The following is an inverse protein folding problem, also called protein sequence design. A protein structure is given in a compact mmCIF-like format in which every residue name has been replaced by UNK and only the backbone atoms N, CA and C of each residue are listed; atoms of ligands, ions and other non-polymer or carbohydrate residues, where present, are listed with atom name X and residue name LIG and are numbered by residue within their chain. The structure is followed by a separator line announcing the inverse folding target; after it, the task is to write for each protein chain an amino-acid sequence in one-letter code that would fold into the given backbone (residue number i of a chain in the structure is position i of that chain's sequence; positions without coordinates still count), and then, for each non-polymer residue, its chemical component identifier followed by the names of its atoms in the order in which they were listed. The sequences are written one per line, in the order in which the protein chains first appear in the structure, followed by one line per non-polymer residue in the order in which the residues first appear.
data_IF_268041030560
#
_entry.id   IF_268041030560
#
_cell.length_a   1.000
_cell.length_b   1.000
_cell.length_c   1.000
_cell.angle_alpha   90.00
_cell.angle_beta   90.00
_cell.angle_gamma   90.00
#
_symmetry.space_group_name_H-M   'P 1'
#
loop_
_entity.id
_entity.type
_entity.pdbx_description
1 polymer ?
#
# COMPACT_ATOMS: atom_id res chain seq x y z
N UNK A 1 -27.57 10.95 -7.61
CA UNK A 1 -26.13 10.13 -8.17
C UNK A 1 -25.75 8.92 -7.08
N UNK A 2 -25.83 7.47 -7.14
CA UNK A 2 -26.55 6.91 -6.48
C UNK A 2 -24.83 6.12 -6.27
N UNK A 3 -24.02 6.30 -5.45
CA UNK A 3 -22.84 5.43 -5.23
C UNK A 3 -23.34 3.86 -5.06
N UNK A 4 -22.62 2.97 -6.05
CA UNK A 4 -23.08 1.78 -5.92
C UNK A 4 -23.29 1.12 -4.56
N UNK A 5 -23.97 0.07 -4.82
CA UNK A 5 -23.92 -0.79 -3.69
C UNK A 5 -23.19 -1.78 -3.54
N UNK A 6 -22.96 -1.99 -2.26
CA UNK A 6 -21.41 -3.16 -1.82
C UNK A 6 -21.40 -4.28 -2.86
N UNK A 7 -23.18 -4.46 -3.27
CA UNK A 7 -23.57 -5.68 -3.93
C UNK A 7 -22.64 -5.67 -4.96
N UNK A 8 -23.42 -4.37 -5.98
CA UNK A 8 -22.49 -3.95 -7.34
C UNK A 8 -21.38 -4.07 -7.34
N UNK A 9 -20.60 -3.32 -6.65
CA UNK A 9 -19.31 -3.19 -6.41
C UNK A 9 -18.02 -4.57 -5.97
N UNK A 10 -19.11 -5.42 -5.29
CA UNK A 10 -18.27 -7.14 -5.28
C UNK A 10 -18.48 -7.61 -7.24
N UNK A 11 -19.80 -7.59 -7.43
CA UNK A 11 -20.12 -7.91 -8.67
C UNK A 11 -18.92 -7.62 -10.15
N UNK A 12 -18.56 -6.20 -10.06
CA UNK A 12 -17.88 -5.34 -10.47
C UNK A 12 -16.24 -6.11 -10.63
N UNK A 13 -15.80 -6.46 -9.18
CA UNK A 13 -14.49 -6.37 -9.24
C UNK A 13 -14.33 -8.24 -9.34
N UNK A 14 -15.50 -8.95 -9.55
CA UNK A 14 -15.40 -10.58 -10.29
C UNK A 14 -15.67 -10.63 -11.57
N UNK A 15 -16.31 -9.67 -12.17
CA UNK A 15 -16.41 -9.51 -14.03
C UNK A 15 -15.22 -8.42 -14.17
N UNK A 16 -14.55 -7.83 -13.67
CA UNK A 16 -12.91 -7.28 -13.95
C UNK A 16 -12.59 -8.17 -15.54
N UNK A 17 -11.69 -8.03 -16.19
CA UNK A 17 -11.48 -8.94 -17.24
C UNK A 17 -9.84 -8.66 -17.31
N UNK A 18 -9.53 -7.34 -17.23
CA UNK A 18 -8.68 -6.90 -16.98
C UNK A 18 -7.78 -6.36 -15.27
N UNK A 19 -6.57 -6.12 -15.22
CA UNK A 19 -5.61 -5.42 -14.24
C UNK A 19 -6.72 -4.04 -13.84
N UNK A 20 -6.52 -3.42 -15.48
CA UNK A 20 -6.87 -2.24 -15.28
C UNK A 20 -8.73 -2.24 -14.57
N UNK A 21 -9.17 -2.20 -15.66
CA UNK A 21 -11.13 -2.75 -14.87
C UNK A 21 -10.98 -3.34 -13.26
N UNK A 22 -10.28 -3.91 -13.03
CA UNK A 22 -10.14 -4.18 -11.13
C UNK A 22 -9.50 -2.96 -10.58
N UNK A 23 -8.88 -2.14 -11.02
CA UNK A 23 -8.02 -0.96 -10.45
C UNK A 23 -9.14 0.28 -10.31
N UNK A 24 -10.22 0.55 -11.99
CA UNK A 24 -11.06 1.19 -11.55
C UNK A 24 -11.57 0.77 -9.93
N UNK A 25 -12.39 -0.39 -10.26
CA UNK A 25 -13.28 -0.91 -9.04
C UNK A 25 -12.70 -0.71 -7.66
N UNK A 26 -11.01 -1.24 -7.88
CA UNK A 26 -10.84 -0.52 -6.45
C UNK A 26 -10.63 0.86 -5.93
N UNK A 27 -10.77 1.74 -6.65
CA UNK A 27 -10.43 3.42 -6.40
C UNK A 27 -12.26 4.30 -6.66
N UNK A 28 -12.74 3.47 -7.21
CA UNK A 28 -14.09 4.30 -7.19
C UNK A 28 -14.89 3.93 -5.79
N UNK A 29 -15.31 5.10 -4.98
CA UNK A 29 -16.00 5.05 -3.73
C UNK A 29 -17.55 3.87 -3.87
N UNK A 30 -16.93 3.04 -2.55
CA UNK A 30 -17.91 1.71 -2.52
C UNK A 30 -19.01 1.70 -1.43
N UNK A 31 -20.06 1.48 -1.17
CA UNK A 31 -20.68 0.99 0.21
C UNK A 31 -19.86 0.03 1.53
N UNK A 32 -20.00 0.79 2.30
CA UNK A 32 -19.02 0.71 3.13
C UNK A 32 -20.02 -0.95 3.75
N UNK A 33 -18.58 -2.11 3.55
CA UNK A 33 -18.48 -3.37 4.53
C UNK A 33 -17.03 -3.91 4.12
N UNK A 34 -16.98 -3.98 5.40
CA UNK A 34 -15.59 -4.59 6.00
C UNK A 34 -15.75 -5.89 6.28
N UNK A 35 -14.98 -6.72 5.65
CA UNK A 35 -14.64 -8.46 5.39
C UNK A 35 -12.96 -8.42 6.17
N UNK A 36 -13.34 -9.84 7.21
CA UNK A 36 -11.97 -10.49 7.49
C UNK A 36 -11.19 -11.63 6.72
N UNK A 37 -12.06 -11.94 5.47
CA UNK A 37 -11.63 -12.90 4.36
C UNK A 37 -10.86 -12.09 3.87
N UNK A 38 -9.49 -12.65 3.40
CA UNK A 38 -7.96 -11.75 3.03
C UNK A 38 -7.92 -12.95 1.66
N UNK A 39 -8.44 -14.11 1.67
CA UNK A 39 -8.32 -15.21 0.85
C UNK A 39 -8.94 -14.61 -0.83
N UNK A 40 -10.22 -13.71 -0.40
CA UNK A 40 -10.58 -12.87 -1.79
C UNK A 40 -9.75 -12.09 -2.63
N UNK A 41 -9.16 -10.90 -1.78
CA UNK A 41 -8.41 -10.33 -2.58
C UNK A 41 -7.19 -10.71 -3.28
N UNK A 42 -6.67 -11.67 -2.40
CA UNK A 42 -5.55 -12.85 -2.44
C UNK A 42 -5.82 -13.34 -3.99
N UNK A 43 -6.87 -13.90 -4.41
CA UNK A 43 -7.39 -14.81 -5.31
C UNK A 43 -7.64 -14.01 -6.80
N UNK A 44 -8.56 -12.79 -6.42
CA UNK A 44 -8.38 -11.96 -7.44
C UNK A 44 -7.06 -11.25 -7.45
N UNK A 45 -5.76 -11.03 -6.90
CA UNK A 45 -4.98 -10.74 -7.31
C UNK A 45 -4.46 -11.97 -8.09
N UNK A 46 -3.56 -13.15 -7.75
CA UNK A 46 -3.39 -14.23 -8.27
C UNK A 46 -4.04 -14.36 -9.62
N UNK A 47 -5.25 -14.54 -9.74
CA UNK A 47 -5.85 -14.71 -11.24
C UNK A 47 -5.54 -13.31 -12.33
N UNK A 48 -4.82 -12.45 -11.92
CA UNK A 48 -4.70 -11.33 -12.97
C UNK A 48 -2.78 -11.24 -12.95
N UNK A 49 -2.23 -12.07 -12.05
CA UNK A 49 -0.80 -11.89 -12.04
C UNK A 49 -0.23 -13.67 -11.96
N UNK A 50 -0.81 -14.41 -11.90
CA UNK A 50 -0.46 -15.87 -12.45
C UNK A 50 0.55 -15.85 -13.37
N UNK A 51 0.48 -15.34 -14.80
CA UNK A 51 0.62 -15.54 -15.88
C UNK A 51 2.11 -14.03 -16.49
N UNK A 52 0.95 -12.83 -15.59
CA UNK A 52 1.85 -11.95 -15.84
C UNK A 52 2.19 -11.01 -15.12
N UNK A 53 3.49 -10.81 -14.28
CA UNK A 53 3.72 -9.77 -12.91
C UNK A 53 3.85 -8.45 -12.99
N UNK A 54 3.86 -7.68 -14.44
CA UNK A 54 4.33 -6.69 -14.46
C UNK A 54 3.91 -5.52 -13.82
N UNK A 55 2.49 -5.46 -13.23
CA UNK A 55 1.30 -4.55 -12.23
C UNK A 55 1.58 -5.43 -10.63
N UNK A 56 2.05 -5.91 -10.84
CA UNK A 56 1.46 -7.20 -9.18
C UNK A 56 1.63 -6.03 -8.36
N UNK A 57 2.71 -5.28 -8.17
CA UNK A 57 2.95 -4.47 -7.36
C UNK A 57 1.78 -3.21 -6.85
N UNK A 58 1.66 -2.56 -8.00
CA UNK A 58 0.33 -1.95 -8.11
C UNK A 58 -0.88 -2.72 -7.86
N UNK A 59 -1.43 -3.33 -8.26
CA UNK A 59 -2.32 -4.16 -7.95
C UNK A 59 -2.59 -4.77 -5.92
N UNK A 60 -1.39 -4.97 -5.77
CA UNK A 60 -1.04 -5.40 -4.37
C UNK A 60 -1.25 -4.15 -3.24
N UNK A 61 -0.60 -3.18 -3.72
CA UNK A 61 -0.84 -1.92 -3.11
C UNK A 61 -2.33 -1.47 -3.08
N UNK A 62 -2.96 -1.44 -4.31
CA UNK A 62 -4.60 -1.01 -3.99
C UNK A 62 -5.68 -2.01 -2.84
N UNK A 63 -5.11 -3.39 -3.45
CA UNK A 63 -5.96 -4.26 -2.27
C UNK A 63 -5.44 -4.22 -0.82
N UNK A 64 -4.38 -4.08 -0.56
CA UNK A 64 -4.23 -3.76 0.80
C UNK A 64 -4.54 -2.73 1.37
N UNK A 65 -4.65 -1.49 0.72
CA UNK A 65 -5.07 -0.01 0.95
C UNK A 65 -6.32 -0.26 0.95
N UNK A 66 -7.59 -1.09 0.57
CA UNK A 66 -8.53 -1.04 0.38
C UNK A 66 -9.43 -0.75 1.46
N UNK A 67 -10.26 -0.42 2.08
CA UNK A 67 -11.17 -0.29 3.18
C UNK A 67 -12.06 -1.59 3.59
N UNK A 68 -12.42 -2.30 2.14
CA UNK A 68 -13.17 -3.25 2.78
C UNK A 68 -12.03 -4.76 2.87
N UNK A 69 -10.84 -5.00 2.50
CA UNK A 69 -10.02 -5.32 3.50
C UNK A 69 -9.04 -5.08 4.65
N UNK A 70 -9.47 -4.03 5.25
CA UNK A 70 -8.70 -3.30 6.06
C UNK A 70 -8.40 -4.40 7.49
N UNK A 71 -9.30 -5.06 7.56
CA UNK A 71 -9.44 -6.08 9.14
C UNK A 71 -8.57 -6.93 8.54
N UNK A 72 -7.86 -7.38 7.19
CA UNK A 72 -7.14 -8.73 7.02
C UNK A 72 -6.54 -8.53 6.23
N UNK A 73 -5.77 -7.50 6.09
CA UNK A 73 -4.67 -6.52 5.38
C UNK A 73 -3.57 -6.97 6.15
N UNK A 74 -3.27 -7.82 7.08
CA UNK A 74 -2.19 -8.45 7.70
C UNK A 74 -1.62 -9.85 7.20
N UNK A 75 -3.03 -10.48 7.31
CA UNK A 75 -2.80 -11.97 6.37
C UNK A 75 -2.60 -11.13 4.73
N UNK A 76 -3.34 -10.52 4.30
CA UNK A 76 -3.39 -10.43 3.09
C UNK A 76 -1.49 -9.75 2.70
N UNK A 77 -1.12 -8.83 3.32
CA UNK A 77 0.45 -8.46 2.48
C UNK A 77 1.38 -10.15 2.87
N UNK A 78 1.02 -10.44 4.10
CA UNK A 78 2.09 -11.96 4.33
C UNK A 78 1.95 -12.87 3.21
N UNK A 79 0.58 -13.33 2.73
CA UNK A 79 0.64 -14.43 1.54
C UNK A 79 0.90 -13.23 0.51
N UNK A 80 0.65 -12.43 -0.25
CA UNK A 80 1.13 -11.69 -1.17
C UNK A 80 2.24 -11.87 -0.68
N UNK A 81 3.01 -11.84 -0.17
CA UNK A 81 5.02 -11.80 -0.25
C UNK A 81 5.00 -13.13 -0.15
N UNK A 82 4.41 -14.20 0.83
CA UNK A 82 5.00 -15.42 0.77
C UNK A 82 4.68 -16.03 -1.19
N UNK A 83 3.91 -15.55 -1.95
CA UNK A 83 3.04 -16.43 -2.93
C UNK A 83 4.15 -16.40 -4.16
N UNK A 84 5.34 -15.62 -4.22
CA UNK A 84 6.27 -15.92 -5.20
C UNK A 84 5.65 -15.26 -6.28
N UNK A 85 4.72 -14.15 -6.43
CA UNK A 85 4.24 -13.57 -7.73
C UNK A 85 4.94 -11.97 -7.22
N UNK A 86 5.36 -11.67 -6.46
CA UNK A 86 6.12 -10.56 -6.47
C UNK A 86 7.52 -10.96 -5.97
N UNK A 87 8.61 -9.96 -6.83
CA UNK A 87 9.92 -10.42 -6.95
C UNK A 87 10.17 -9.14 -5.70
N UNK A 88 11.85 -9.43 -5.01
CA UNK A 88 12.02 -8.19 -4.32
C UNK A 88 11.82 -6.80 -4.24
N UNK A 89 12.21 -6.24 -5.27
CA UNK A 89 11.79 -5.47 -5.93
C UNK A 89 10.82 -5.01 -5.25
N UNK A 90 9.57 -5.56 -6.17
CA UNK A 90 8.11 -5.23 -6.45
C UNK A 90 7.87 -5.23 -4.39
N UNK A 91 8.53 -6.20 -3.71
CA UNK A 91 8.23 -5.86 -2.15
C UNK A 91 9.00 -4.97 -1.64
N UNK A 92 9.94 -4.58 -2.14
CA UNK A 92 10.79 -3.55 -1.74
C UNK A 92 10.25 -2.16 -2.43
N UNK A 93 9.71 -1.91 -3.32
CA UNK A 93 8.52 -0.79 -3.59
C UNK A 93 7.06 -0.83 -2.81
N UNK A 94 6.90 -1.88 -2.50
CA UNK A 94 5.54 -1.87 -1.40
C UNK A 94 6.08 -1.40 -0.31
N UNK A 95 7.24 -1.88 0.28
CA UNK A 95 7.62 -1.34 1.74
C UNK A 95 7.73 0.39 1.90
N UNK A 96 8.35 0.86 0.62
CA UNK A 96 8.58 2.45 0.57
C UNK A 96 7.06 2.76 0.51
N UNK A 97 5.98 2.51 -0.27
CA UNK A 97 4.89 2.71 -0.51
C UNK A 97 3.68 3.03 1.46
N UNK A 98 4.39 1.58 1.73
CA UNK A 98 3.61 1.85 3.10
C UNK A 98 4.22 2.51 4.04
N UNK A 99 5.33 3.10 4.07
CA UNK A 99 5.93 3.63 4.70
C UNK A 99 5.71 5.18 4.64
N UNK A 100 4.73 5.47 3.60
CA UNK A 100 5.28 6.87 3.19
C UNK A 100 4.04 7.76 4.81
N UNK A 101 4.89 9.10 4.90
CA UNK A 101 3.41 10.00 5.52
C UNK A 101 2.11 10.01 5.07
N UNK A 102 1.57 10.36 3.49
CA UNK A 102 0.63 10.37 2.82
C UNK A 102 0.99 8.99 1.24
N UNK A 103 -0.09 8.27 1.34
CA UNK A 103 0.06 7.52 -0.07
C UNK A 103 -1.15 8.03 -0.87
N UNK A 104 -1.20 8.06 -1.95
CA UNK A 104 -2.02 8.56 -3.48
C UNK A 104 -1.46 7.84 -4.62
N UNK A 105 -2.29 7.26 -5.29
CA UNK A 105 -2.47 7.20 -6.61
C UNK A 105 -3.24 8.02 -7.69
N UNK A 106 -2.62 8.51 -8.84
CA UNK A 106 -2.75 9.31 -10.18
C UNK A 106 -3.35 8.44 -10.72
N UNK A 107 -4.76 9.32 -11.38
CA UNK A 107 -5.73 8.36 -12.33
C UNK A 107 -5.41 9.39 -13.13
N UNK A 108 -6.06 9.12 -14.65
CA UNK A 108 -6.60 9.87 -15.42
C UNK A 108 -8.32 10.28 -15.02
N UNK A 109 -8.77 11.12 -15.08
CA UNK A 109 -9.44 11.80 -14.57
C UNK A 109 -11.03 11.47 -15.23
N UNK A 110 -10.82 11.25 -16.54
CA UNK A 110 -11.88 10.16 -17.46
C UNK A 110 -12.60 9.20 -16.76
N UNK A 111 -11.74 7.97 -16.18
CA UNK A 111 -12.39 7.09 -15.32
C UNK A 111 -13.37 7.42 -14.37
N UNK A 112 -13.25 9.05 -13.63
CA UNK A 112 -14.37 9.08 -12.99
C UNK A 112 -15.17 10.34 -13.19
N UNK A 113 -15.46 10.21 -14.63
CA UNK A 113 -16.35 11.51 -15.26
C UNK A 113 -17.74 11.68 -14.64
N UNK A 114 -18.18 10.48 -14.10
CA UNK A 114 -20.14 10.57 -13.56
C UNK A 114 -19.60 10.57 -12.03
N UNK A 115 -18.11 10.34 -11.36
CA UNK A 115 -18.30 10.32 -9.81
C UNK A 115 -18.08 12.31 -9.58
N UNK A 116 -18.59 12.29 -7.81
CA UNK A 116 -18.23 13.88 -7.83
C UNK A 116 -16.49 13.81 -6.86
N UNK A 117 -15.82 14.48 -7.62
CA UNK A 117 -14.20 14.34 -7.33
C UNK A 117 -14.44 14.80 -5.97
N UNK A 118 -14.54 14.19 -4.72
CA UNK A 118 -14.24 14.48 -3.42
C UNK A 118 -12.57 13.82 -3.36
N UNK A 119 -11.55 14.42 -4.48
CA UNK A 119 -10.07 14.40 -4.26
C UNK A 119 -9.64 15.32 -4.23
N UNK A 120 -9.43 16.14 -3.15
CA UNK A 120 -8.31 16.79 -3.17
C UNK A 120 -6.95 16.74 -2.49
N UNK A 121 -5.80 17.16 -3.64
CA UNK A 121 -5.14 17.74 -2.94
C UNK A 121 -3.92 18.25 -4.46
N UNK A 122 -3.85 19.65 -4.53
CA UNK A 122 -2.66 20.14 -5.06
C UNK A 122 -1.31 19.00 -5.23
N UNK A 123 -0.76 18.89 -6.07
CA UNK A 123 0.41 18.33 -6.46
C UNK A 123 1.90 19.02 -5.57
N UNK A 124 1.63 19.92 -4.12
CA UNK A 124 2.35 20.62 -3.27
C UNK A 124 3.00 20.34 -2.13
N UNK A 125 2.13 19.18 -1.73
CA UNK A 125 2.45 18.85 -0.27
C UNK A 125 3.69 17.60 -0.32
N UNK A 126 5.10 18.87 0.03
CA UNK A 126 6.17 18.19 0.02
C UNK A 126 6.53 16.27 0.35
N UNK A 127 5.64 15.58 1.12
CA UNK A 127 5.80 14.81 1.65
C UNK A 127 4.64 13.53 1.29
N UNK A 128 4.52 13.70 0.23
CA UNK A 128 3.11 12.60 -0.52
C UNK A 128 4.29 11.65 -1.70
N UNK A 129 4.01 10.28 -1.14
CA UNK A 129 4.04 9.62 -2.41
C UNK A 129 2.96 9.30 -3.19
N UNK A 130 3.23 9.06 -4.73
CA UNK A 130 2.83 9.01 -5.92
C UNK A 130 2.78 8.03 -6.24
N UNK A 131 1.80 7.05 -6.87
CA UNK A 131 2.06 6.06 -7.67
C UNK A 131 1.22 6.30 -8.94
N UNK A 132 1.52 6.39 -10.11
CA UNK A 132 1.27 6.71 -11.28
C UNK A 132 0.33 5.07 -11.97
N UNK A 133 -0.60 5.08 -12.11
CA UNK A 133 -1.25 4.03 -12.84
C UNK A 133 -0.72 4.29 -14.61
N UNK A 134 -0.54 2.99 -14.59
CA UNK A 134 0.00 2.87 -16.33
C UNK A 134 -1.31 3.75 -17.27
N UNK A 135 -0.79 4.59 -18.40
CA UNK A 135 -2.01 5.05 -19.17
C UNK A 135 -2.87 3.66 -19.68
N UNK A 136 -4.61 3.47 -19.65
CA UNK A 136 -5.54 2.49 -20.13
C UNK A 136 -5.81 2.64 -21.24
N UNK A 137 -4.89 1.97 -21.76
CA UNK A 137 -5.26 1.60 -23.59
C UNK A 137 -3.42 1.92 -24.24
N UNK A 138 -2.94 0.59 -24.79
CA UNK A 138 -1.66 0.46 -25.75
C UNK A 138 -1.98 2.15 -26.23
N UNK A 139 -0.56 2.22 -26.41
CA UNK A 139 0.56 3.70 -26.59
C UNK A 139 -0.85 4.19 -27.89
N UNK A 140 -1.36 5.43 -27.87
CA UNK A 140 -2.03 6.13 -29.11
C UNK A 140 -0.87 6.25 -29.92
N UNK A 141 -0.64 6.13 -31.46
CA UNK A 141 0.16 7.30 -32.26
C UNK A 141 1.19 7.97 -32.08
N UNK A 142 2.46 8.49 -31.51
CA UNK A 142 3.03 9.90 -31.64
C UNK A 142 3.03 10.77 -32.70
N UNK A 143 2.13 11.36 -32.67
CA UNK A 143 1.57 12.39 -33.51
C UNK A 143 0.72 13.81 -32.83
N UNK A 144 2.31 14.36 -32.33
CA UNK A 144 1.52 15.80 -31.81
C UNK A 144 0.40 16.25 -30.60
N UNK A 145 1.33 17.08 -29.90
CA UNK A 145 0.98 18.15 -28.32
C UNK A 145 0.45 16.92 -27.55
N UNK A 146 1.47 16.52 -26.71
CA UNK A 146 1.09 16.61 -24.96
C UNK A 146 -0.04 16.81 -24.62
N UNK A 147 -1.28 16.49 -25.00
CA UNK A 147 -2.22 16.49 -24.23
C UNK A 147 -2.13 16.24 -22.32
N UNK A 148 -1.71 17.85 -21.91
CA UNK A 148 -1.21 17.97 -19.87
C UNK A 148 -3.09 16.28 -19.83
N UNK A 149 -2.71 15.07 -19.77
CA UNK A 149 -3.48 14.33 -19.13
C UNK A 149 -3.89 15.21 -17.92
N UNK A 150 -5.27 15.10 -17.52
CA UNK A 150 -6.02 15.30 -16.33
C UNK A 150 -5.68 14.45 -15.48
N UNK A 151 -4.76 14.91 -14.33
CA UNK A 151 -4.57 13.41 -13.44
C UNK A 151 -5.81 14.01 -12.61
N UNK A 152 -5.92 13.12 -11.57
CA UNK A 152 -6.78 12.88 -10.16
C UNK A 152 -6.11 12.17 -8.83
N UNK A 153 -5.71 12.38 -8.22
CA UNK A 153 -4.72 11.49 -6.91
C UNK A 153 -6.17 11.49 -6.32
N UNK A 154 -6.39 10.04 -5.88
CA UNK A 154 -7.08 9.04 -5.14
C UNK A 154 -6.61 9.23 -3.67
N UNK A 155 -6.54 9.71 -2.74
CA UNK A 155 -5.73 9.26 -1.75
C UNK A 155 -6.09 7.85 -0.99
N UNK A 156 -4.87 6.86 -0.23
CA UNK A 156 -4.88 5.58 -0.11
C UNK A 156 -4.83 5.68 1.67
N UNK A 157 -5.86 4.87 2.46
CA UNK A 157 -5.08 4.50 3.70
C UNK A 157 -4.32 3.69 3.57
N UNK A 158 -3.29 3.90 4.44
CA UNK A 158 -1.98 2.99 4.88
C UNK A 158 -2.29 2.28 6.26
N UNK A 159 -2.52 1.14 6.45
CA UNK A 159 -3.17 0.53 7.76
C UNK A 159 -1.86 -0.07 8.75
N UNK A 160 -1.96 0.51 10.03
CA UNK A 160 -0.90 0.04 10.28
C UNK A 160 -0.78 -1.59 10.54
N UNK A 161 -0.86 -2.50 10.33
CA UNK A 161 -0.47 -3.46 9.94
C UNK A 161 0.10 -3.65 8.95
N UNK A 162 0.37 -2.75 7.64
CA UNK A 162 1.07 -2.80 6.33
C UNK A 162 1.88 -1.99 6.73
N UNK A 163 2.26 -0.68 7.59
CA UNK A 163 3.12 -0.19 8.62
C UNK A 163 4.24 -1.16 8.86
N UNK A 164 3.79 -2.00 9.96
CA UNK A 164 4.43 -2.68 10.38
C UNK A 164 5.24 -3.92 9.49
N UNK A 165 4.87 -4.45 8.73
CA UNK A 165 5.13 -5.73 7.62
C UNK A 165 6.50 -4.35 6.65
N UNK A 166 6.08 -3.25 6.41
CA UNK A 166 6.96 -2.25 5.74
C UNK A 166 8.32 -1.91 6.23
N UNK A 167 8.15 -1.49 7.54
CA UNK A 167 9.18 -1.51 8.42
C UNK A 167 10.44 -2.43 8.80
N UNK A 168 9.65 -3.97 9.07
CA UNK A 168 10.46 -4.97 8.44
C UNK A 168 10.84 -5.68 7.37
N UNK A 169 10.31 -5.27 6.15
CA UNK A 169 11.14 -5.53 4.88
C UNK A 169 12.34 -4.62 4.75
N UNK A 170 12.30 -3.20 5.24
CA UNK A 170 13.17 -1.98 4.65
C UNK A 170 14.25 -2.48 5.97
N UNK A 171 14.46 -2.88 6.96
CA UNK A 171 15.35 -3.48 7.59
C UNK A 171 16.34 -4.98 7.28
N UNK A 172 15.06 -5.77 6.82
CA UNK A 172 15.63 -6.86 5.93
C UNK A 172 16.31 -6.60 5.31
N UNK A 173 15.75 -5.93 4.15
CA UNK A 173 16.81 -5.61 2.40
C UNK A 173 17.57 -4.61 2.73
N UNK A 174 17.75 -4.35 3.80
CA UNK A 174 18.80 -2.89 3.92
C UNK A 174 18.35 -1.80 3.25
N UNK A 175 17.11 -1.19 2.64
CA UNK A 175 16.77 -0.51 2.14
C UNK A 175 17.11 0.94 2.65
N UNK A 176 17.18 1.20 4.03
CA UNK A 176 17.34 2.21 4.47
C UNK A 176 17.76 1.84 6.11
N UNK A 177 18.52 2.82 6.69
CA UNK A 177 19.16 2.37 8.41
C UNK A 177 17.60 2.57 9.28
N UNK A 178 17.57 1.84 10.23
CA UNK A 178 16.81 1.74 11.07
C UNK A 178 16.54 2.99 12.07
N UNK A 179 17.17 3.21 12.00
CA UNK A 179 17.27 4.81 12.92
C UNK A 179 16.55 5.80 11.81
N UNK A 180 16.74 6.30 10.56
CA UNK A 180 16.10 7.26 9.72
C UNK A 180 15.24 6.14 9.47
N UNK A 181 14.41 5.13 9.47
CA UNK A 181 13.16 4.57 9.22
C UNK A 181 12.40 5.05 10.27
N UNK A 182 12.83 4.99 11.73
CA UNK A 182 12.42 5.64 13.08
C UNK A 182 12.30 6.98 13.35
N UNK A 183 12.94 7.85 12.67
CA UNK A 183 13.11 9.37 12.61
C UNK A 183 12.15 10.00 11.46
N UNK A 184 11.78 9.27 10.58
CA UNK A 184 10.96 9.25 9.20
C UNK A 184 9.44 9.34 10.42
N UNK A 185 9.48 7.85 10.86
CA UNK A 185 7.93 7.73 11.84
C UNK A 185 7.85 8.52 12.64
N UNK A 186 8.27 9.64 12.69
CA UNK A 186 8.18 10.75 13.89
C UNK A 186 7.22 11.80 13.10
N UNK A 187 7.09 11.81 11.80
CA UNK A 187 6.31 12.59 10.88
C UNK A 187 4.87 11.63 10.73
N UNK A 188 4.27 10.39 11.55
CA UNK A 188 3.17 9.80 11.83
C UNK A 188 2.36 10.18 12.68
N UNK A 189 1.26 9.75 12.85
CA UNK A 189 0.17 9.61 13.66
C UNK A 189 1.04 8.46 14.99
N UNK A 190 0.77 8.64 16.62
CA UNK A 190 1.66 8.16 16.98
C UNK A 190 1.33 6.15 16.89
N UNK A 191 0.43 6.02 16.94
CA UNK A 191 -0.39 5.16 16.38
C UNK A 191 0.68 4.03 15.34
N UNK A 192 0.36 4.62 14.24
CA UNK A 192 1.02 4.34 12.94
C UNK A 192 2.84 4.58 13.18
N UNK A 193 3.35 5.54 13.79
CA UNK A 193 4.76 5.61 14.27
C UNK A 193 5.25 4.50 14.91
N UNK A 194 4.19 4.06 16.09
CA UNK A 194 4.35 2.66 17.09
C UNK A 194 4.35 1.44 16.21
N UNK A 195 4.04 1.38 14.99
CA UNK A 195 4.01 0.15 14.00
C UNK A 195 5.11 0.11 13.31
N UNK A 196 5.65 1.48 12.87
CA UNK A 196 6.98 1.53 12.45
C UNK A 196 8.12 1.04 13.35
N UNK A 197 8.28 1.24 14.37
CA UNK A 197 9.08 0.69 15.78
C UNK A 197 8.87 -0.59 15.68
N UNK A 198 7.70 -1.28 15.74
CA UNK A 198 7.36 -2.42 16.42
C UNK A 198 8.01 -3.43 14.53
N UNK A 199 7.65 -2.79 14.01
CA UNK A 199 8.08 -3.28 12.23
C UNK A 199 9.68 -3.73 12.55
N UNK A 200 10.35 -2.70 12.55
CA UNK A 200 11.66 -2.52 12.89
C UNK A 200 12.58 -3.72 14.13
N UNK A 201 11.81 -4.05 15.09
CA UNK A 201 11.78 -5.12 16.51
C UNK A 201 11.93 -6.26 15.91
N UNK A 202 10.60 -6.26 14.76
CA UNK A 202 10.69 -7.46 14.09
C UNK A 202 11.55 -8.26 12.99
N UNK A 203 12.43 -7.24 12.62
CA UNK A 203 13.89 -7.84 12.40
C UNK A 203 15.08 -7.31 12.68
N UNK A 204 14.81 -7.07 14.41
CA UNK A 204 16.03 -6.85 15.20
C UNK A 204 17.39 -7.58 15.15
N UNK A 205 17.11 -9.32 14.54
CA UNK A 205 17.63 -9.95 14.08
C UNK A 205 18.64 -9.68 13.16
N UNK A 206 18.75 -8.84 12.17
CA UNK A 206 19.19 -8.88 10.99
C UNK A 206 19.93 -7.77 11.07
N UNK A 207 19.63 -6.63 12.03
CA UNK A 207 20.41 -5.45 12.35
C UNK A 207 21.87 -6.13 13.02
N UNK A 208 22.89 -5.07 12.43
CA UNK A 208 24.16 -5.29 12.30
C UNK A 208 24.56 -5.70 14.13
N UNK A 209 25.55 -6.35 14.41
CA UNK A 209 25.41 -7.01 15.95
C UNK A 209 25.80 -5.46 16.84
N UNK A 210 26.83 -4.45 16.53
CA UNK A 210 27.15 -3.94 17.13
C UNK A 210 25.61 -2.66 17.12
N UNK A 211 24.72 -2.43 16.61
CA UNK A 211 24.07 -1.64 16.50
C UNK A 211 22.69 -2.49 17.55
N UNK A 212 22.64 -3.96 17.13
CA UNK A 212 21.44 -4.39 18.08
C UNK A 212 21.13 -4.00 19.10
N UNK A 213 21.76 -4.01 20.33
CA UNK A 213 21.91 -4.06 21.91
C UNK A 213 21.22 -2.58 22.09
N UNK A 214 21.71 -1.32 20.65
CA UNK A 214 20.90 0.00 20.62
C UNK A 214 19.87 0.14 20.42
N UNK A 215 19.10 -0.64 19.56
CA UNK A 215 17.71 -0.93 18.86
C UNK A 215 16.95 -1.08 19.92
N UNK A 216 17.62 -2.58 20.71
CA UNK A 216 16.49 -3.32 21.61
C UNK A 216 16.04 -2.23 22.61
N UNK A 217 17.42 -1.43 22.93
CA UNK A 217 17.36 -0.84 24.30
C UNK A 217 16.02 0.28 23.99
N UNK A 218 16.33 1.09 22.85
CA UNK A 218 15.24 1.53 21.98
C UNK A 218 14.41 1.16 22.30
N UNK A 219 14.05 -0.26 21.69
CA UNK A 219 12.39 -0.89 21.79
C UNK A 219 11.87 -1.32 22.94
N UNK A 220 12.51 -1.55 23.96
CA UNK A 220 12.24 -1.50 25.10
C UNK A 220 11.86 -0.40 26.25
N UNK A 221 12.39 0.45 25.95
CA UNK A 221 12.22 2.10 26.52
C UNK A 221 11.22 2.69 25.89
N UNK A 222 10.44 2.02 24.78
CA UNK A 222 9.31 2.65 24.13
C UNK A 222 7.83 3.13 24.87
N UNK A 223 7.32 4.29 24.66
CA UNK A 223 6.01 4.35 25.37
C UNK A 223 4.97 3.05 25.08
N UNK A 224 5.04 2.90 24.31
CA UNK A 224 4.22 1.82 23.38
C UNK A 224 4.10 0.61 24.04
N UNK A 225 2.95 -0.05 23.80
CA UNK A 225 3.30 -1.53 24.61
C UNK A 225 3.73 -2.70 23.26
N UNK A 226 3.13 -2.50 22.38
CA UNK A 226 3.46 -3.29 21.13
C UNK A 226 4.61 -3.12 20.72
N UNK A 227 5.12 -2.17 20.85
CA UNK A 227 6.72 -1.53 20.31
C UNK A 227 7.60 -2.65 21.46
N UNK A 228 7.40 -2.88 22.87
CA UNK A 228 8.02 -3.11 23.81
C UNK A 228 8.21 -4.79 23.45
N UNK A 229 6.80 -5.59 23.44
CA UNK A 229 6.67 -6.53 23.38
C UNK A 229 7.16 -7.02 21.97
N UNK A 230 7.13 -6.48 20.99
CA UNK A 230 8.35 -6.53 19.69
C UNK A 230 9.95 -6.66 19.66
N UNK A 231 10.05 -5.76 21.14
CA UNK A 231 11.69 -5.91 21.38
C UNK A 231 11.76 -6.78 22.52
N UNK A 232 11.18 -7.55 23.12
CA UNK A 232 12.06 -8.80 23.78
C UNK A 232 11.92 -10.26 23.40
N UNK A 233 13.15 -10.41 23.64
CA UNK A 233 13.71 -12.44 22.78
C UNK A 233 12.90 -12.89 23.37
#
# INVERSE_FOLDING_TARGET
MIVPSWQQTMIDLHEAQTPEQLWIVLLVPHGIRSSSVWEEPYLLFRRFHLEDPSDAATTALLLCTDYRWRKATHHLVHELAGSGLLDDDALDQLAEWFTAAHLGVWVPRHLFAEAPVVFASSPTDDATLAVELPPTGRTPPRSGRRRSVDLVRVPRSVWPPLRRWAATRHVRSELTSWRDLIEAATRLPSRDAAMIVAGVMDAVDTIAEVERAAAIEMGLTSGSGVVRLAALP
#
